data_IF_844944587676
#
_entry.id   IF_844944587676
#
_cell.length_a   1.000
_cell.length_b   1.000
_cell.length_c   1.000
_cell.angle_alpha   90.00
_cell.angle_beta   90.00
_cell.angle_gamma   90.00
#
_symmetry.space_group_name_H-M   'P 1'
#
loop_
_entity.id
_entity.type
_entity.pdbx_description
1 polymer ?
#
# COMPACT_ATOMS: atom_id res chain seq x y z
N UNK A 1 -0.39 -6.42 -13.83
CA UNK A 1 -0.56 -5.76 -12.75
C UNK A 1 -0.83 -6.06 -11.34
N UNK A 2 0.27 -5.98 -10.50
CA UNK A 2 -0.24 -6.15 -9.27
C UNK A 2 -1.49 -5.63 -8.31
N UNK A 3 -2.25 -7.08 -8.28
CA UNK A 3 -3.23 -6.31 -7.04
C UNK A 3 -3.64 -5.31 -6.05
N UNK A 4 -4.30 -4.58 -5.92
CA UNK A 4 -4.22 -3.36 -4.79
C UNK A 4 -4.41 -2.47 -5.57
N UNK A 5 -4.01 -1.17 -4.30
CA UNK A 5 -3.85 0.07 -4.86
C UNK A 5 -2.29 -0.12 -5.37
N UNK A 6 -2.32 0.70 -7.04
CA UNK A 6 -1.44 0.46 -7.63
C UNK A 6 -0.81 2.26 -7.97
N UNK A 7 -1.64 3.11 -7.94
CA UNK A 7 -1.18 4.58 -8.17
C UNK A 7 -2.33 5.59 -7.19
N UNK A 8 -1.64 6.39 -6.26
CA UNK A 8 -2.00 7.34 -5.68
C UNK A 8 -1.36 8.51 -6.04
N UNK A 9 -2.00 9.59 -6.74
CA UNK A 9 -1.75 11.24 -7.01
C UNK A 9 -2.42 12.43 -6.25
N UNK A 10 -1.90 13.35 -6.30
CA UNK A 10 -2.59 14.26 -5.75
C UNK A 10 -2.17 15.68 -6.74
N UNK A 11 -3.49 16.34 -7.19
CA UNK A 11 -3.24 18.16 -7.82
C UNK A 11 -2.16 18.92 -7.03
N UNK A 12 -1.24 19.07 -8.07
CA UNK A 12 -0.17 19.96 -7.50
C UNK A 12 1.30 19.18 -6.43
N UNK A 13 1.24 18.00 -6.36
CA UNK A 13 1.95 17.10 -6.06
C UNK A 13 3.05 16.35 -7.29
N UNK A 14 4.40 16.31 -6.83
CA UNK A 14 5.19 14.90 -7.57
C UNK A 14 4.51 13.80 -7.53
N UNK A 15 4.25 13.36 -8.88
CA UNK A 15 3.92 11.89 -9.07
C UNK A 15 4.59 10.53 -8.25
N UNK A 16 5.80 10.99 -8.03
CA UNK A 16 6.61 10.47 -7.45
C UNK A 16 6.51 9.93 -6.05
N UNK A 17 5.66 10.92 -4.96
CA UNK A 17 5.86 11.48 -3.51
C UNK A 17 5.20 10.02 -3.51
N UNK A 18 3.69 9.22 -3.69
CA UNK A 18 3.31 8.19 -3.84
C UNK A 18 3.66 6.85 -3.70
N UNK A 19 2.83 5.64 -4.59
CA UNK A 19 2.96 4.93 -5.69
C UNK A 19 2.13 5.36 -7.19
N UNK A 20 3.70 5.43 -8.37
CA UNK A 20 3.26 5.85 -9.49
C UNK A 20 2.05 4.64 -10.50
N UNK A 21 3.38 3.52 -9.70
CA UNK A 21 2.86 2.09 -10.70
C UNK A 21 3.08 1.02 -9.93
N UNK A 22 2.23 0.09 -9.45
CA UNK A 22 2.75 -1.31 -8.91
C UNK A 22 4.18 -2.00 -9.48
N UNK A 23 4.99 -2.31 -8.44
CA UNK A 23 6.31 -3.58 -8.76
C UNK A 23 6.07 -4.65 -9.00
N UNK A 24 6.49 -4.88 -9.87
CA UNK A 24 6.60 -6.78 -10.48
C UNK A 24 7.94 -7.27 -10.20
N UNK A 25 7.85 -8.52 -9.86
CA UNK A 25 9.30 -9.00 -9.47
C UNK A 25 10.09 -9.28 -10.88
N UNK A 26 9.41 -9.36 -11.99
CA UNK A 26 9.87 -9.80 -13.38
C UNK A 26 9.35 -8.67 -14.40
N UNK A 27 9.95 -7.69 -14.40
CA UNK A 27 9.32 -6.25 -14.97
C UNK A 27 10.19 -6.43 -16.34
N UNK A 28 9.64 -6.52 -17.53
CA UNK A 28 9.63 -6.33 -19.35
C UNK A 28 10.49 -5.26 -19.38
N UNK A 29 11.39 -4.35 -17.98
CA UNK A 29 12.32 -3.07 -18.76
C UNK A 29 13.00 -3.67 -17.43
N UNK A 30 14.58 -2.34 -17.49
CA UNK A 30 15.76 -2.94 -16.84
C UNK A 30 15.27 -2.10 -15.83
N UNK A 31 16.18 -2.42 -15.15
CA UNK A 31 15.80 -1.72 -13.46
C UNK A 31 16.94 -1.62 -12.83
N UNK A 32 17.99 -0.44 -11.97
CA UNK A 32 19.24 -0.15 -11.57
C UNK A 32 19.61 -0.46 -10.61
N UNK A 33 18.57 -1.70 -9.86
CA UNK A 33 19.14 -2.17 -8.68
C UNK A 33 18.49 -3.49 -8.70
N UNK A 34 18.46 -4.85 -8.03
CA UNK A 34 17.78 -6.01 -8.02
C UNK A 34 16.36 -5.70 -7.97
N UNK A 35 15.65 -6.37 -9.15
CA UNK A 35 13.89 -6.60 -9.07
C UNK A 35 13.84 -7.27 -7.46
N UNK A 36 12.57 -6.97 -7.26
CA UNK A 36 11.35 -6.85 -6.23
C UNK A 36 11.45 -8.60 -6.09
N UNK A 37 11.34 -9.02 -4.79
CA UNK A 37 11.33 -10.50 -4.43
C UNK A 37 9.83 -11.07 -4.72
N UNK A 38 9.53 -9.84 -4.92
CA UNK A 38 7.70 -10.37 -4.66
C UNK A 38 6.90 -8.86 -5.64
N UNK A 39 5.57 -8.94 -5.95
CA UNK A 39 4.96 -7.97 -6.56
C UNK A 39 4.21 -6.91 -5.29
N UNK A 40 4.37 -5.69 -5.67
CA UNK A 40 4.13 -5.23 -4.35
C UNK A 40 3.45 -3.88 -5.41
N UNK A 41 2.27 -3.93 -4.49
CA UNK A 41 1.12 -2.54 -4.37
C UNK A 41 0.83 -2.07 -2.77
N UNK A 42 0.14 -0.76 -2.85
CA UNK A 42 -0.36 -0.86 -1.50
C UNK A 42 -1.84 -1.62 -1.30
N UNK A 43 -1.57 -2.48 -0.21
CA UNK A 43 -2.91 -3.46 -0.09
C UNK A 43 -2.30 -4.24 1.31
N UNK A 44 -3.23 -5.41 1.28
CA UNK A 44 -2.98 -6.41 2.67
C UNK A 44 -2.38 -7.58 1.90
N UNK A 45 -1.84 -8.31 2.79
CA UNK A 45 -1.41 -9.61 2.87
C UNK A 45 -1.81 -10.11 4.39
N UNK A 46 -1.98 -11.61 4.38
CA UNK A 46 -1.71 -12.04 5.63
C UNK A 46 -0.36 -13.32 5.96
N UNK A 47 -0.53 -13.34 7.18
CA UNK A 47 0.24 -14.73 8.15
C UNK A 47 -0.35 -15.58 8.14
N UNK A 48 -0.01 -16.71 7.93
CA UNK A 48 -0.80 -17.68 8.49
C UNK A 48 -0.44 -17.95 9.77
N UNK A 49 -0.84 -19.63 9.91
CA UNK A 49 -0.41 -19.91 11.49
C UNK A 49 0.48 -21.04 11.48
N UNK A 50 1.20 -20.87 10.35
CA UNK A 50 2.98 -21.40 10.40
C UNK A 50 4.03 -20.67 10.30
N UNK A 51 3.43 -18.96 9.70
CA UNK A 51 4.23 -17.84 9.82
C UNK A 51 4.33 -17.64 8.46
N UNK A 52 4.29 -18.34 7.46
CA UNK A 52 4.08 -18.62 6.25
C UNK A 52 3.35 -16.83 5.82
N UNK A 53 3.85 -15.95 4.99
CA UNK A 53 3.23 -14.78 4.30
C UNK A 53 2.83 -14.43 3.27
N UNK A 54 1.77 -14.06 2.67
CA UNK A 54 0.95 -14.23 1.48
C UNK A 54 0.70 -12.74 1.43
N UNK A 55 0.53 -12.27 -0.13
CA UNK A 55 0.31 -10.70 -0.09
C UNK A 55 -0.70 -10.86 -1.68
N UNK A 56 -1.56 -10.20 -1.34
CA UNK A 56 -3.03 -10.22 -2.57
C UNK A 56 -2.30 -9.87 -3.76
N UNK A 57 -1.29 -8.63 -3.69
CA UNK A 57 -0.55 -8.57 -5.06
C UNK A 57 -0.05 -9.71 -6.02
N UNK A 58 0.20 -10.55 -5.72
CA UNK A 58 0.97 -11.67 -5.78
C UNK A 58 -0.06 -12.66 -6.67
N UNK A 59 -1.03 -12.32 -6.06
CA UNK A 59 -2.77 -13.77 -6.21
C UNK A 59 -3.37 -12.90 -7.74
N UNK A 60 -2.55 -12.39 -8.29
CA UNK A 60 -3.29 -11.93 -9.60
C UNK A 60 -4.03 -12.71 -10.69
N UNK A 61 -2.94 -13.84 -10.97
CA UNK A 61 -4.02 -14.96 -11.72
C UNK A 61 -4.44 -15.65 -11.28
N UNK A 62 -4.52 -16.28 -9.40
CA UNK A 62 -5.77 -16.68 -9.10
C UNK A 62 -7.06 -15.56 -8.70
N UNK A 63 -7.22 -14.81 -9.44
CA UNK A 63 -8.67 -13.93 -8.99
C UNK A 63 -9.54 -14.44 -9.82
N UNK A 64 -10.38 -15.20 -9.16
CA UNK A 64 -11.32 -15.63 -10.01
C UNK A 64 -12.50 -14.88 -10.31
N UNK A 65 -13.08 -13.45 -9.57
CA UNK A 65 -14.09 -12.34 -9.61
C UNK A 65 -13.29 -11.45 -8.97
N UNK A 66 -13.90 -9.89 -9.43
CA UNK A 66 -13.57 -8.44 -9.00
C UNK A 66 -14.92 -7.72 -8.72
N UNK A 67 -15.70 -7.53 -7.96
CA UNK A 67 -16.57 -6.39 -7.35
C UNK A 67 -16.24 -5.44 -7.15
N UNK A 68 -16.66 -4.20 -7.59
CA UNK A 68 -16.89 -2.78 -6.96
C UNK A 68 -18.18 -2.67 -6.79
N UNK A 69 -18.78 -2.56 -5.34
CA UNK A 69 -20.04 -1.93 -5.11
C UNK A 69 -19.78 -1.08 -4.24
N UNK A 70 -20.97 -0.62 -3.65
CA UNK A 70 -21.39 0.79 -2.61
C UNK A 70 -20.46 2.20 -2.97
N UNK A 71 -20.69 2.26 -4.49
CA UNK A 71 -20.10 3.42 -4.90
C UNK A 71 -21.18 4.83 -4.47
N UNK A 72 -20.56 5.71 -3.49
CA UNK A 72 -20.85 6.71 -3.25
C UNK A 72 -19.76 8.25 -3.93
N UNK A 73 -20.76 9.27 -4.45
CA UNK A 73 -19.84 9.87 -5.28
C UNK A 73 -20.86 11.32 -4.74
N UNK A 74 -19.68 12.28 -4.09
CA UNK A 74 -20.07 13.25 -3.94
C UNK A 74 -18.54 14.13 -3.85
N UNK A 75 -18.99 15.74 -4.32
CA UNK A 75 -17.74 16.44 -4.27
C UNK A 75 -16.55 16.23 -3.36
N UNK A 76 -17.14 16.63 -2.52
CA UNK A 76 -16.14 16.43 -0.57
C UNK A 76 -15.70 15.27 -0.96
N UNK A 77 -16.58 13.93 -0.96
CA UNK A 77 -16.37 12.72 -0.63
C UNK A 77 -16.30 11.59 -1.78
N UNK A 78 -15.56 10.89 -2.01
CA UNK A 78 -15.92 9.31 -2.31
C UNK A 78 -15.62 8.28 -1.71
N UNK A 79 -16.71 6.80 -1.99
CA UNK A 79 -16.52 5.78 -1.30
C UNK A 79 -17.45 4.85 -2.77
N UNK A 80 -15.60 3.80 -1.95
CA UNK A 80 -16.41 2.31 -2.87
C UNK A 80 -15.99 1.47 -2.25
N UNK A 81 -16.44 0.16 -2.45
CA UNK A 81 -15.80 -0.95 -1.91
C UNK A 81 -15.51 -1.78 -3.08
N UNK A 82 -14.57 -2.79 -3.35
CA UNK A 82 -13.90 -3.78 -3.71
C UNK A 82 -13.55 -4.84 -3.36
N UNK A 83 -14.03 -6.26 -3.76
CA UNK A 83 -13.93 -7.43 -3.54
C UNK A 83 -13.24 -8.57 -4.48
N UNK A 84 -12.10 -9.14 -3.68
CA UNK A 84 -11.40 -9.93 -4.77
C UNK A 84 -11.83 -11.17 -3.99
N UNK A 85 -12.73 -12.32 -5.16
CA UNK A 85 -12.77 -13.55 -4.80
C UNK A 85 -12.19 -14.54 -5.80
N UNK A 86 -11.31 -15.83 -5.19
CA UNK A 86 -10.35 -16.27 -5.64
C UNK A 86 -9.98 -17.55 -4.95
N UNK A 87 -8.85 -18.30 -5.32
CA UNK A 87 -7.93 -18.98 -4.33
C UNK A 87 -6.82 -18.62 -3.90
N UNK A 88 -6.76 -17.98 -2.92
CA UNK A 88 -5.14 -17.45 -2.51
C UNK A 88 -4.81 -18.46 -1.14
N UNK A 89 -4.25 -19.30 -0.93
CA UNK A 89 -3.41 -19.98 0.20
C UNK A 89 -3.86 -19.27 1.65
N UNK A 90 -4.92 -20.49 1.99
CA UNK A 90 -5.54 -20.06 2.98
C UNK A 90 -6.40 -18.82 3.49
N UNK A 91 -6.91 -18.53 2.22
CA UNK A 91 -7.94 -17.26 2.01
C UNK A 91 -8.72 -17.13 0.82
N UNK A 92 -9.77 -17.28 1.09
CA UNK A 92 -11.02 -16.87 -0.22
C UNK A 92 -11.55 -15.95 -0.56
N UNK A 93 -11.33 -14.73 -0.10
CA UNK A 93 -11.49 -13.47 -0.44
C UNK A 93 -10.90 -12.30 0.45
N UNK A 94 -10.89 -11.17 -0.26
CA UNK A 94 -10.15 -9.90 0.29
C UNK A 94 -11.09 -9.22 -0.31
N UNK A 95 -11.45 -8.01 0.61
CA UNK A 95 -12.28 -7.14 0.80
C UNK A 95 -11.37 -5.68 1.19
N UNK A 96 -11.36 -4.44 0.09
CA UNK A 96 -11.11 -3.24 0.26
C UNK A 96 -12.09 -2.07 0.37
N UNK A 97 -12.35 -1.42 1.16
CA UNK A 97 -13.14 -0.25 1.37
C UNK A 97 -12.08 0.79 1.42
N UNK A 98 -12.81 1.69 0.40
CA UNK A 98 -12.26 2.43 0.17
C UNK A 98 -13.12 4.14 0.53
N UNK A 99 -12.12 5.07 1.17
CA UNK A 99 -12.65 6.98 0.96
C UNK A 99 -11.82 7.32 1.15
N UNK A 100 -12.16 8.60 0.15
CA UNK A 100 -11.58 9.57 -0.51
C UNK A 100 -12.01 10.94 0.33
N UNK A 101 -11.53 11.79 0.87
CA UNK A 101 -11.98 13.01 1.58
C UNK A 101 -11.02 14.06 1.56
N UNK A 102 -10.98 15.12 1.77
CA UNK A 102 -10.01 15.87 2.20
C UNK A 102 -8.97 16.05 2.86
N UNK A 103 -8.93 14.94 4.00
CA UNK A 103 -8.38 14.55 4.40
C UNK A 103 -7.24 13.67 4.26
N UNK A 104 -7.85 13.17 2.89
CA UNK A 104 -6.73 11.87 2.41
C UNK A 104 -7.51 10.78 1.94
N UNK A 105 -7.28 9.65 2.00
CA UNK A 105 -7.24 7.96 1.37
C UNK A 105 -7.46 7.17 2.54
N UNK A 106 -8.50 7.06 2.92
CA UNK A 106 -9.06 6.09 3.84
C UNK A 106 -9.20 4.48 2.97
N UNK A 107 -8.61 3.50 3.55
CA UNK A 107 -8.55 2.01 3.58
C UNK A 107 -8.86 1.43 4.76
N UNK A 108 -9.58 0.32 4.34
CA UNK A 108 -10.33 -0.61 5.71
C UNK A 108 -10.08 -2.11 4.48
N UNK A 109 -9.34 -3.06 4.93
CA UNK A 109 -8.82 -4.21 4.85
C UNK A 109 -9.17 -5.15 5.47
N UNK A 110 -10.12 -6.47 4.86
CA UNK A 110 -10.46 -7.31 5.39
C UNK A 110 -9.99 -8.38 4.68
N UNK A 111 -9.54 -9.86 5.35
CA UNK A 111 -9.75 -11.04 4.89
C UNK A 111 -10.31 -11.89 5.36
N UNK A 112 -11.11 -12.70 4.56
CA UNK A 112 -11.03 -13.77 4.89
C UNK A 112 -10.66 -14.86 5.01
N UNK A 113 -9.50 -15.67 5.87
CA UNK A 113 -8.65 -16.30 6.05
C UNK A 113 -8.38 -17.00 7.48
N UNK A 114 -7.99 -18.15 7.04
CA UNK A 114 -7.42 -19.16 8.91
C UNK A 114 -6.10 -18.10 8.81
N UNK A 115 -5.56 -16.75 9.34
CA UNK A 115 -4.61 -15.99 9.42
C UNK A 115 -4.36 -15.54 10.93
N UNK A 116 -3.39 -15.83 11.63
CA UNK A 116 -2.44 -15.18 12.54
C UNK A 116 -2.33 -13.98 12.61
N UNK A 117 -2.84 -13.18 11.25
CA UNK A 117 -2.26 -11.98 11.61
C UNK A 117 -2.75 -11.09 9.58
N UNK A 118 -3.04 -10.03 9.72
CA UNK A 118 -3.71 -9.04 8.82
C UNK A 118 -2.38 -8.12 8.56
N UNK A 119 -2.04 -7.66 7.73
CA UNK A 119 -0.48 -7.28 7.12
C UNK A 119 -1.01 -6.26 5.80
N UNK A 120 -0.41 -5.17 5.66
CA UNK A 120 -0.87 -3.78 4.61
C UNK A 120 0.79 -3.64 4.20
N UNK A 121 1.41 -3.84 3.14
CA UNK A 121 2.80 -3.10 2.40
C UNK A 121 2.07 -2.06 2.08
N UNK A 122 3.21 -1.30 1.92
CA UNK A 122 3.56 0.17 1.77
C UNK A 122 4.78 0.49 1.31
N UNK A 123 4.93 0.95 -0.43
CA UNK A 123 5.62 1.51 -1.22
C UNK A 123 6.16 2.92 -0.46
N UNK A 124 7.53 2.96 -0.55
CA UNK A 124 7.90 4.45 0.64
C UNK A 124 8.97 4.80 -0.76
N UNK A 125 8.54 5.75 -1.44
CA UNK A 125 9.71 6.15 -2.30
C UNK A 125 11.04 6.40 -1.21
N UNK A 126 11.84 6.11 -2.28
CA UNK A 126 13.81 6.36 -1.42
C UNK A 126 13.92 7.07 -2.40
N UNK A 127 14.24 6.98 -3.57
CA UNK A 127 14.57 8.30 -4.68
C UNK A 127 13.79 7.66 -5.70
N UNK A 128 13.89 8.86 -6.64
CA UNK A 128 13.37 8.92 -8.07
C UNK A 128 15.07 8.69 -9.06
N UNK A 129 16.14 9.00 -8.80
CA UNK A 129 17.11 8.69 -9.13
C UNK A 129 17.77 10.40 -9.50
N UNK A 130 17.01 11.16 -9.09
CA UNK A 130 17.88 12.60 -8.89
C UNK A 130 17.69 12.88 -7.50
N UNK A 131 16.26 12.82 -7.06
CA UNK A 131 15.99 13.53 -6.01
C UNK A 131 16.39 11.92 -4.92
N UNK A 132 16.57 12.74 -3.62
CA UNK A 132 16.57 11.77 -2.31
C UNK A 132 15.65 11.74 -1.56
N UNK A 133 14.87 11.00 -0.94
CA UNK A 133 13.69 11.11 0.52
C UNK A 133 14.68 11.02 1.70
N UNK A 134 13.68 11.27 2.24
CA UNK A 134 13.43 10.87 4.59
C UNK A 134 13.12 9.89 4.47
N UNK A 135 12.92 9.21 4.55
CA UNK A 135 11.80 7.97 5.23
C UNK A 135 11.89 7.94 6.67
N UNK A 136 11.01 7.89 7.72
CA UNK A 136 10.91 8.02 8.76
C UNK A 136 9.65 6.84 9.19
N UNK A 137 9.81 5.69 10.22
CA UNK A 137 8.52 5.49 10.61
C UNK A 137 8.16 5.41 12.01
N UNK A 138 7.03 4.65 12.86
CA UNK A 138 7.21 4.76 13.84
C UNK A 138 5.92 4.17 14.74
N UNK A 139 5.11 3.91 15.87
CA UNK A 139 4.11 3.14 16.36
C UNK A 139 3.29 2.89 15.21
N UNK A 140 2.77 2.38 14.27
CA UNK A 140 1.44 2.69 13.27
C UNK A 140 1.66 3.63 12.36
N UNK A 141 2.52 4.00 12.22
CA UNK A 141 2.60 5.30 11.35
C UNK A 141 4.14 5.28 10.12
N UNK A 142 3.51 5.81 8.67
CA UNK A 142 5.24 5.49 7.89
C UNK A 142 5.35 7.32 7.63
N UNK A 143 6.49 8.20 7.26
CA UNK A 143 6.29 9.44 7.06
C UNK A 143 7.64 9.24 5.63
N UNK A 144 7.25 9.52 4.39
CA UNK A 144 8.54 10.03 3.31
C UNK A 144 8.41 11.72 3.02
N UNK A 145 9.30 12.23 3.86
CA UNK A 145 9.60 13.08 3.46
C UNK A 145 10.78 13.49 1.94
N UNK A 146 9.93 14.28 0.90
CA UNK A 146 10.67 14.22 -0.29
C UNK A 146 10.10 15.39 -0.92
N UNK A 147 11.47 16.47 -0.83
CA UNK A 147 11.61 17.91 -1.58
C UNK A 147 10.91 18.83 -0.23
N UNK A 148 9.81 19.44 -0.94
CA UNK A 148 8.78 20.20 0.02
C UNK A 148 7.33 19.44 0.34
N UNK A 149 7.71 18.31 0.27
CA UNK A 149 6.48 17.23 0.14
C UNK A 149 6.62 15.80 1.34
N UNK A 150 5.08 16.05 1.67
CA UNK A 150 5.25 14.63 2.63
C UNK A 150 4.05 14.06 2.33
N UNK A 151 4.47 12.07 2.27
CA UNK A 151 3.97 11.83 2.06
C UNK A 151 3.32 10.68 3.72
N UNK A 152 2.33 11.09 4.00
CA UNK A 152 1.80 10.13 5.58
C UNK A 152 0.81 8.80 5.20
N UNK A 153 1.26 7.66 5.68
CA UNK A 153 0.30 6.78 6.01
C UNK A 153 0.56 6.40 7.78
N UNK A 154 -0.98 6.24 8.17
CA UNK A 154 -1.11 6.13 9.34
C UNK A 154 -2.36 4.67 9.25
N UNK A 155 -1.87 3.68 10.24
CA UNK A 155 -3.15 2.90 10.79
C UNK A 155 -3.40 3.78 11.98
N UNK A 156 -5.34 3.88 11.52
CA UNK A 156 -5.97 3.97 12.26
C UNK A 156 -6.64 2.77 13.40
N UNK A 157 -6.62 1.46 12.65
CA UNK A 157 -7.10 0.76 13.36
C UNK A 157 -6.36 -0.41 12.96
N UNK A 158 -6.08 -1.52 14.14
CA UNK A 158 -6.40 -0.75 15.37
C UNK A 158 -4.67 -0.22 15.70
N UNK A 159 -5.18 0.88 16.93
CA UNK A 159 -4.33 1.86 17.17
C UNK A 159 -2.62 1.47 17.46
N UNK A 160 -2.69 -0.24 17.75
CA UNK A 160 -1.29 -0.56 18.23
C UNK A 160 -0.54 -1.50 16.71
N UNK A 161 -0.87 -1.63 15.57
CA UNK A 161 0.20 -2.23 14.63
C UNK A 161 1.33 -1.92 14.86
N UNK A 162 2.03 -3.53 14.74
CA UNK A 162 3.94 -3.38 14.68
C UNK A 162 3.38 -2.86 13.46
N UNK A 163 4.95 -2.37 13.28
CA UNK A 163 5.40 -1.65 11.98
C UNK A 163 6.62 -1.56 11.84
N UNK A 164 7.36 -2.18 10.79
CA UNK A 164 8.69 -2.15 10.29
C UNK A 164 8.66 -2.17 8.40
N UNK A 165 10.28 -2.08 8.47
CA UNK A 165 10.86 -2.28 6.83
C UNK A 165 10.81 -3.69 6.62
N UNK A 166 10.45 -3.45 5.60
CA UNK A 166 11.30 -4.61 4.31
C UNK A 166 12.98 -4.98 4.48
N UNK A 167 13.90 -5.79 4.43
CA UNK A 167 15.37 -5.64 4.38
C UNK A 167 15.52 -5.55 2.76
N UNK A 168 14.53 -5.11 2.23
CA UNK A 168 14.90 -5.43 0.21
C UNK A 168 14.36 -3.54 0.35
N UNK A 169 14.63 -3.00 -1.09
CA UNK A 169 14.22 -2.07 -1.68
C UNK A 169 14.12 -2.61 -3.30
N UNK A 170 13.18 -1.87 -3.73
CA UNK A 170 12.54 -2.29 -4.68
C UNK A 170 11.90 -1.07 -6.13
N UNK A 171 12.41 -1.97 -7.49
CA UNK A 171 12.67 -0.58 -8.51
C UNK A 171 11.57 -0.33 -9.23
N UNK A 172 10.81 0.66 -9.29
CA UNK A 172 9.95 0.79 -10.63
C UNK A 172 10.49 1.79 -11.71
N UNK A 173 9.92 1.92 -12.78
CA UNK A 173 10.09 2.81 -13.95
C UNK A 173 10.71 4.66 -13.13
N UNK A 174 9.70 4.86 -11.90
CA UNK A 174 9.70 6.02 -11.30
C UNK A 174 10.46 6.12 -10.15
N UNK A 175 11.29 5.29 -9.67
CA UNK A 175 12.32 5.19 -8.44
C UNK A 175 12.30 3.98 -8.02
N UNK A 176 12.82 3.98 -6.71
CA UNK A 176 13.27 2.67 -5.96
C UNK A 176 12.47 3.06 -4.83
N UNK A 177 12.14 2.23 -4.29
CA UNK A 177 11.17 2.40 -2.90
C UNK A 177 11.51 1.02 -1.93
N UNK A 178 11.68 1.82 -0.30
CA UNK A 178 11.68 1.08 0.65
C UNK A 178 9.93 0.39 0.41
N UNK A 179 9.86 -0.97 0.96
CA UNK A 179 8.67 -1.40 2.06
C UNK A 179 8.53 -1.22 3.00
N UNK A 180 7.14 -0.42 3.54
CA UNK A 180 6.73 -0.65 4.82
C UNK A 180 5.67 -1.29 5.01
N UNK A 181 5.49 -2.28 6.22
CA UNK A 181 4.92 -2.78 6.19
C UNK A 181 4.20 -2.85 7.96
N UNK A 182 2.43 -2.88 8.13
CA UNK A 182 1.67 -3.05 8.87
C UNK A 182 1.72 -4.37 8.88
N UNK A 183 1.25 -4.97 10.75
CA UNK A 183 0.75 -6.31 11.08
C UNK A 183 0.25 -5.91 12.51
N UNK A 184 -1.08 -6.81 12.27
CA UNK A 184 -1.68 -6.86 13.65
C UNK A 184 -2.43 -8.22 13.52
N UNK A 185 -3.03 -8.18 14.77
CA UNK A 185 -3.62 -9.55 14.98
C UNK A 185 -5.19 -9.75 14.35
N UNK A 186 -5.63 -10.73 13.62
CA UNK A 186 -6.68 -11.27 13.51
C UNK A 186 -7.22 -10.30 11.83
N UNK A 187 -8.41 -9.72 11.10
CA UNK A 187 -8.32 -10.01 10.02
C UNK A 187 -8.93 -9.00 8.99
N UNK A 188 -8.50 -7.59 10.15
CA UNK A 188 -9.19 -6.16 9.34
C UNK A 188 -7.83 -5.33 10.38
N UNK A 189 -7.73 -4.31 9.16
CA UNK A 189 -6.76 -3.04 9.39
C UNK A 189 -7.42 -1.63 8.48
N UNK A 190 -7.38 -0.61 9.14
CA UNK A 190 -7.67 0.38 8.60
C UNK A 190 -6.80 1.35 9.16
N UNK A 191 -6.52 1.85 7.61
CA UNK A 191 -5.48 3.01 7.45
C UNK A 191 -5.71 4.16 6.87
N UNK A 192 -5.29 5.48 6.66
CA UNK A 192 -5.20 6.62 6.07
C UNK A 192 -3.85 6.88 5.10
N UNK A 193 -3.69 7.45 4.06
CA UNK A 193 -2.81 7.74 3.37
C UNK A 193 -3.10 9.24 3.14
N UNK A 194 -2.25 9.80 3.16
CA UNK A 194 -2.24 11.83 3.08
C UNK A 194 -0.91 12.35 2.21
N UNK A 195 -1.28 12.98 1.02
CA UNK A 195 0.11 13.75 0.36
C UNK A 195 -0.36 15.17 0.52
N UNK A 196 0.74 15.83 0.83
CA UNK A 196 1.01 17.31 1.60
C UNK A 196 1.73 17.77 1.25
N UNK A 197 1.60 18.92 0.82
CA UNK A 197 2.74 19.72 0.67
C UNK A 197 3.22 20.60 2.47
N UNK A 198 4.61 20.62 2.12
CA UNK A 198 5.44 21.16 2.96
C UNK A 198 5.58 23.05 3.53
N UNK A 199 4.33 23.81 3.57
CA UNK A 199 4.72 24.93 3.85
C UNK A 199 6.06 25.49 4.25
N UNK A 200 6.78 25.64 3.40
CA UNK A 200 8.07 26.33 3.99
C UNK A 200 7.70 27.97 4.72
N UNK A 201 7.44 27.86 6.06
CA UNK A 201 7.60 28.85 7.28
C UNK A 201 8.98 29.25 6.58
N UNK A 202 8.99 30.64 6.08
CA UNK A 202 10.22 31.50 5.55
C UNK A 202 10.53 32.02 7.11
#
# INVERSE_FOLDING_TARGET
DATGLGRIHRFSLPSELGLSCPIVPHPNYLVSVKSSPRSIAIGPGWEDNKGNKYWLADFTDEIEKVTVKDVKEKVEEIQFKVTYTGKFENCNSVTEFYRLNTSGLEIEDRILASARAIMVQIPLLKTDGLNSSRVELGKGWFKVKYMNYLYKVECLEPKMADTFLEPFSVPNRNGIYQVGCFRTRGSYIKYRISLLGISSTG
#
